data_IF_483658431385
#
_entry.id   IF_483658431385
#
_cell.length_a   1.000
_cell.length_b   1.000
_cell.length_c   1.000
_cell.angle_alpha   90.00
_cell.angle_beta   90.00
_cell.angle_gamma   90.00
#
_symmetry.space_group_name_H-M   'P 1'
#
loop_
_entity.id
_entity.type
_entity.pdbx_description
1 polymer ?
#
# COMPACT_ATOMS: atom_id res chain seq x y z
N UNK A 1 13.04 5.06 23.75
CA UNK A 1 11.81 3.93 23.23
C UNK A 1 10.41 4.95 22.75
N UNK A 2 10.92 6.23 22.73
CA UNK A 2 9.98 7.01 22.04
C UNK A 2 10.37 7.13 20.72
N UNK A 3 11.62 7.29 20.66
CA UNK A 3 12.39 7.97 19.25
C UNK A 3 11.78 7.07 17.93
N UNK A 4 11.58 5.36 18.39
CA UNK A 4 11.59 4.13 17.24
C UNK A 4 9.96 4.46 16.72
N UNK A 5 8.88 4.79 17.77
CA UNK A 5 7.69 4.87 17.32
C UNK A 5 7.18 6.41 16.65
N UNK A 6 8.18 7.28 16.69
CA UNK A 6 8.21 8.57 15.31
C UNK A 6 8.98 8.37 14.46
N UNK A 7 9.72 7.30 13.90
CA UNK A 7 10.53 6.70 12.69
C UNK A 7 9.39 5.88 11.90
N UNK A 8 8.66 5.37 12.50
CA UNK A 8 7.65 4.68 12.10
C UNK A 8 6.48 4.77 11.69
N UNK A 9 6.04 6.39 12.46
CA UNK A 9 5.60 7.15 11.94
C UNK A 9 5.82 8.29 10.99
N UNK A 10 7.20 8.20 10.81
CA UNK A 10 7.62 9.19 9.04
C UNK A 10 7.33 8.11 8.06
N UNK A 11 7.53 6.70 8.33
CA UNK A 11 7.51 5.79 7.30
C UNK A 11 5.81 5.59 6.70
N UNK A 12 4.71 5.80 7.78
CA UNK A 12 3.68 5.60 7.47
C UNK A 12 3.22 6.41 6.50
N UNK A 13 2.98 7.34 5.88
CA UNK A 13 2.76 8.24 4.84
C UNK A 13 3.59 7.60 3.62
N UNK A 14 5.00 7.05 3.25
CA UNK A 14 5.14 6.87 2.60
C UNK A 14 4.39 6.09 1.16
N UNK A 15 3.55 6.72 0.66
CA UNK A 15 2.49 5.47 -0.27
C UNK A 15 3.57 4.92 -1.40
N UNK A 16 4.83 5.02 -1.48
CA UNK A 16 5.41 4.32 -2.34
C UNK A 16 6.25 2.78 -1.62
N UNK A 17 6.47 2.92 -0.47
CA UNK A 17 6.70 1.83 0.61
C UNK A 17 5.80 1.16 0.24
N UNK A 18 4.39 1.17 0.63
CA UNK A 18 3.22 0.76 0.78
C UNK A 18 2.74 -0.35 -0.71
N UNK A 19 2.49 0.78 -1.73
CA UNK A 19 2.50 0.21 -3.05
C UNK A 19 3.97 -1.20 -3.60
N UNK A 20 5.27 -0.45 -3.01
CA UNK A 20 6.25 -2.44 -3.20
C UNK A 20 5.70 -2.99 -2.56
N UNK A 21 5.18 -2.96 -1.16
CA UNK A 21 4.92 -4.03 -0.45
C UNK A 21 3.78 -4.73 -0.87
N UNK A 22 2.38 -3.82 -1.27
CA UNK A 22 1.66 -4.02 -2.07
C UNK A 22 1.70 -5.42 -3.14
N UNK A 23 2.72 -4.67 -4.29
CA UNK A 23 3.05 -5.54 -5.27
C UNK A 23 3.84 -7.03 -4.85
N UNK A 24 4.88 -6.60 -3.88
CA UNK A 24 5.64 -8.51 -3.35
C UNK A 24 4.87 -9.04 -2.76
N UNK A 25 3.59 -8.64 -2.15
CA UNK A 25 2.66 -9.54 -1.55
C UNK A 25 1.54 -10.08 -2.72
N UNK A 26 1.15 -9.74 -3.78
CA UNK A 26 0.22 -9.83 -4.60
C UNK A 26 1.45 -11.04 -5.76
N UNK A 27 2.45 -10.44 -5.94
CA UNK A 27 3.36 -11.33 -6.68
C UNK A 27 3.74 -12.88 -6.12
N UNK A 28 3.24 -12.72 -4.16
CA UNK A 28 3.60 -14.03 -3.79
C UNK A 28 2.28 -14.81 -3.29
N UNK A 29 1.27 -14.45 -4.56
CA UNK A 29 -0.10 -14.97 -4.04
C UNK A 29 -0.91 -14.47 -2.89
N UNK A 30 -0.50 -13.67 -2.28
CA UNK A 30 -1.03 -12.96 -0.71
C UNK A 30 -2.22 -11.89 -1.17
N UNK A 31 -2.46 -11.98 -1.72
CA UNK A 31 -3.79 -10.91 -2.79
C UNK A 31 -4.29 -10.21 -1.31
N UNK A 32 -5.03 -10.77 -0.29
CA UNK A 32 -5.94 -10.21 0.56
C UNK A 32 -4.48 -9.48 1.34
N UNK A 33 -3.56 -9.79 1.86
CA UNK A 33 -2.34 -8.73 2.27
C UNK A 33 -2.15 -7.87 1.65
N UNK A 34 -2.01 -8.00 0.40
CA UNK A 34 -1.70 -6.79 -0.57
C UNK A 34 -3.16 -5.39 -0.53
N UNK A 35 -3.45 -6.39 -0.41
CA UNK A 35 -5.48 -5.09 -0.50
C UNK A 35 -5.84 -4.96 1.52
N UNK A 36 -4.78 -5.36 2.38
CA UNK A 36 -4.96 -5.27 3.46
C UNK A 36 -4.45 -4.04 3.79
N UNK A 37 -2.98 -3.89 3.06
CA UNK A 37 -1.56 -2.97 3.10
C UNK A 37 -2.78 -1.83 2.79
N UNK A 38 -2.81 -1.67 1.86
CA UNK A 38 -3.89 -0.49 1.24
C UNK A 38 -4.66 0.47 2.18
N UNK A 39 -5.28 -0.14 3.03
CA UNK A 39 -6.20 0.10 3.90
C UNK A 39 -6.42 0.24 5.03
N UNK A 40 -4.86 -0.51 5.26
CA UNK A 40 -4.06 0.23 6.50
C UNK A 40 -3.59 1.83 6.17
N UNK A 41 -3.19 1.82 5.12
CA UNK A 41 -2.25 3.35 4.30
C UNK A 41 -3.38 4.08 4.37
N UNK A 42 -4.71 4.04 3.74
CA UNK A 42 -5.67 4.79 3.19
C UNK A 42 -5.98 5.25 5.22
N UNK A 43 -6.72 4.12 5.82
CA UNK A 43 -6.96 4.73 7.36
C UNK A 43 -5.73 6.01 7.86
N UNK A 44 -4.85 5.16 7.43
CA UNK A 44 -3.33 6.42 8.40
C UNK A 44 -3.57 7.33 7.52
N UNK A 45 -4.16 7.97 5.93
CA UNK A 45 -4.27 9.10 6.01
C UNK A 45 -5.05 10.00 6.05
N UNK A 46 -5.76 9.29 6.12
CA UNK A 46 -7.36 9.72 6.39
C UNK A 46 -7.60 10.39 7.77
N UNK A 47 -6.58 9.70 8.65
CA UNK A 47 -7.11 9.93 10.42
C UNK A 47 -6.03 11.33 10.71
N UNK A 48 -4.73 11.10 9.78
CA UNK A 48 -3.62 11.98 10.77
C UNK A 48 -3.92 12.88 9.78
N UNK A 49 -3.82 12.54 8.20
CA UNK A 49 -3.66 14.18 6.95
C UNK A 49 -4.99 14.78 6.71
N UNK A 50 -6.14 13.73 6.98
CA UNK A 50 -7.48 14.28 6.52
C UNK A 50 -7.71 14.34 4.86
N UNK A 51 -6.67 13.42 4.30
CA UNK A 51 -6.80 12.93 3.00
C UNK A 51 -6.60 12.19 2.40
N UNK A 52 -7.08 11.29 1.12
CA UNK A 52 -7.60 9.95 0.73
C UNK A 52 -5.80 9.55 0.07
N UNK A 53 -5.42 8.29 0.00
CA UNK A 53 -4.16 8.41 -0.75
C UNK A 53 -4.12 8.77 -2.34
N UNK A 54 -2.69 8.90 -2.79
CA UNK A 54 -2.34 9.20 -4.23
C UNK A 54 -3.15 8.29 -5.01
N UNK A 55 -2.97 8.95 -6.12
CA UNK A 55 -3.76 8.22 -7.44
C UNK A 55 -3.08 6.60 -7.77
N UNK A 56 -1.41 6.83 -7.57
CA UNK A 56 -0.94 5.39 -7.83
C UNK A 56 -1.02 4.23 -7.04
N UNK A 57 -1.10 4.72 -5.93
CA UNK A 57 -2.10 3.73 -5.12
C UNK A 57 -3.25 3.04 -5.14
N UNK A 58 -4.37 4.09 -5.71
CA UNK A 58 -5.54 3.88 -5.64
C UNK A 58 -5.59 2.61 -7.21
N UNK A 59 -4.61 3.07 -8.01
CA UNK A 59 -4.74 2.46 -9.45
C UNK A 59 -4.20 1.09 -9.18
N UNK A 60 -2.91 0.86 -8.04
CA UNK A 60 -2.66 -0.58 -7.66
C UNK A 60 -3.57 -1.03 -6.92
N UNK A 61 -4.97 -0.90 -6.24
CA UNK A 61 -5.50 -1.53 -5.34
C UNK A 61 -6.13 -1.97 -6.23
N UNK A 62 -6.46 -0.76 -7.53
CA UNK A 62 -7.70 -1.30 -8.49
C UNK A 62 -7.30 -2.26 -9.77
N UNK A 63 -5.97 -2.62 -9.65
CA UNK A 63 -5.60 -3.20 -10.61
C UNK A 63 -5.46 -4.89 -10.04
N UNK A 64 -4.84 -5.05 -8.54
CA UNK A 64 -4.85 -5.90 -7.27
C UNK A 64 -6.71 -6.85 -7.88
N UNK A 65 -7.27 -5.83 -7.30
CA UNK A 65 -8.97 -6.47 -7.91
C UNK A 65 -9.11 -6.44 -9.03
N UNK A 66 -9.07 -6.21 -9.98
CA UNK A 66 -9.27 -6.81 -11.45
C UNK A 66 -8.01 -7.75 -11.84
N UNK A 67 -7.49 -8.58 -11.22
CA UNK A 67 -6.17 -9.28 -11.79
C UNK A 67 -5.89 -8.98 -12.85
N UNK A 68 -5.18 -7.55 -12.78
CA UNK A 68 -4.86 -6.62 -14.31
C UNK A 68 -3.47 -7.64 -14.40
N UNK A 69 -3.51 -8.20 -15.57
CA UNK A 69 -2.18 -8.92 -15.98
C UNK A 69 -0.88 -8.00 -16.09
N UNK A 70 -1.34 -6.70 -15.98
CA UNK A 70 0.14 -5.40 -16.55
C UNK A 70 1.22 -5.91 -15.08
N UNK A 71 0.33 -6.25 -14.09
CA UNK A 71 0.80 -6.20 -12.55
C UNK A 71 1.77 -7.74 -12.66
N UNK A 72 1.34 -9.09 -13.65
CA UNK A 72 2.19 -10.31 -13.63
C UNK A 72 3.16 -10.03 -14.91
N UNK A 73 4.46 -9.29 -13.92
CA UNK A 73 5.41 -9.67 -14.87
C UNK A 73 6.04 -10.66 -15.43
N UNK A 74 5.40 -11.47 -16.20
CA UNK A 74 5.46 -12.95 -16.96
C UNK A 74 7.48 -12.65 -17.65
N UNK A 75 8.25 -12.98 -17.20
CA UNK A 75 9.58 -12.95 -17.83
C UNK A 75 9.89 -13.07 -19.32
#
# INVERSE_FOLDING_TARGET
>A
MAELTSLVAEHRYRERLHRHLMLALYGSGRQAEALDTYQRARLVLAEDLGIDPGDGLQELQGAILRHDPSLHIEP
#
